data_IF_467431901021
#
_entry.id   IF_467431901021
#
_cell.length_a   1.000
_cell.length_b   1.000
_cell.length_c   1.000
_cell.angle_alpha   90.00
_cell.angle_beta   90.00
_cell.angle_gamma   90.00
#
_symmetry.space_group_name_H-M   'P 1'
#
loop_
_entity.id
_entity.type
_entity.pdbx_description
1 polymer ?
#
# COMPACT_ATOMS: atom_id res chain seq x y z
N UNK A 1 -0.32 -19.61 21.99
CA UNK A 1 -0.85 -18.84 21.00
C UNK A 1 0.19 -18.80 19.51
N UNK A 2 -0.14 -19.18 18.51
CA UNK A 2 0.57 -18.65 17.60
C UNK A 2 0.84 -17.25 17.19
N UNK A 3 1.83 -16.80 16.81
CA UNK A 3 2.21 -15.35 16.44
C UNK A 3 1.44 -15.10 15.49
N UNK A 4 0.71 -13.51 14.83
CA UNK A 4 0.38 -13.43 13.62
C UNK A 4 1.64 -12.71 12.84
N UNK A 5 1.72 -12.66 11.07
CA UNK A 5 2.87 -12.25 10.92
C UNK A 5 2.14 -10.69 10.26
N UNK A 6 2.98 -9.80 10.15
CA UNK A 6 1.85 -8.25 9.82
C UNK A 6 3.20 -8.32 8.33
N UNK A 7 2.87 -8.20 6.96
CA UNK A 7 4.25 -7.64 6.14
C UNK A 7 3.90 -6.27 5.74
N UNK A 8 4.79 -5.51 6.07
CA UNK A 8 4.88 -4.08 5.31
C UNK A 8 5.69 -4.39 3.66
N UNK A 9 5.16 -3.87 2.82
CA UNK A 9 5.35 -4.11 1.17
C UNK A 9 6.60 -2.96 1.13
N UNK A 10 7.44 -3.56 1.01
CA UNK A 10 8.86 -2.60 0.58
C UNK A 10 8.92 -2.77 -1.38
N UNK A 11 8.27 -2.05 -1.87
CA UNK A 11 8.68 -1.78 -3.54
C UNK A 11 9.46 -0.39 -3.84
N UNK A 12 10.03 0.36 -2.74
CA UNK A 12 11.30 1.19 -2.68
C UNK A 12 10.92 2.60 -3.11
N UNK A 13 9.71 2.46 -2.29
CA UNK A 13 9.25 3.88 -2.05
C UNK A 13 7.81 3.97 -0.90
N UNK A 14 8.86 4.83 0.14
CA UNK A 14 8.08 4.66 1.53
C UNK A 14 9.30 4.97 2.97
N UNK A 15 8.36 5.61 4.09
CA UNK A 15 9.16 5.26 5.22
C UNK A 15 8.66 4.01 6.00
N UNK A 16 9.72 3.14 5.72
CA UNK A 16 9.63 1.79 6.21
C UNK A 16 9.85 1.58 7.18
N UNK A 17 11.28 1.89 8.00
CA UNK A 17 11.65 1.75 9.23
C UNK A 17 10.46 2.53 10.13
N UNK A 18 10.11 3.43 9.91
CA UNK A 18 9.06 4.32 10.83
C UNK A 18 7.91 3.55 10.75
N UNK A 19 7.14 2.60 10.10
CA UNK A 19 6.44 2.16 9.71
C UNK A 19 6.17 0.86 10.67
N UNK A 20 7.05 0.31 10.49
CA UNK A 20 7.54 -1.40 10.94
C UNK A 20 7.84 -0.85 12.56
N UNK A 21 8.46 0.07 13.00
CA UNK A 21 8.93 0.62 13.84
C UNK A 21 7.27 1.17 14.79
N UNK A 22 6.35 1.34 14.55
CA UNK A 22 5.20 2.18 14.89
C UNK A 22 4.23 0.54 14.89
N UNK A 23 3.72 0.04 13.71
CA UNK A 23 3.75 -1.64 14.19
C UNK A 23 3.95 -2.23 15.53
N UNK A 24 5.04 -2.62 15.15
CA UNK A 24 6.19 -2.95 16.20
C UNK A 24 5.78 -2.63 17.76
N UNK A 25 5.65 -1.19 17.82
CA UNK A 25 5.26 -0.39 18.86
C UNK A 25 3.59 -0.90 19.75
N UNK A 26 2.81 -0.78 18.72
CA UNK A 26 1.17 -0.98 18.93
C UNK A 26 0.93 -2.49 18.93
N UNK A 27 1.70 -3.06 18.11
CA UNK A 27 1.50 -4.76 18.11
C UNK A 27 2.64 -5.35 18.54
N UNK A 28 2.94 -5.76 20.21
CA UNK A 28 4.87 -5.87 20.12
C UNK A 28 4.14 -7.58 20.00
N UNK A 29 2.82 -8.04 20.02
CA UNK A 29 3.05 -9.46 20.23
C UNK A 29 2.93 -10.35 18.80
N UNK A 30 3.25 -8.91 18.12
CA UNK A 30 2.61 -9.74 16.07
C UNK A 30 4.44 -9.90 15.80
N UNK A 31 4.30 -10.22 14.56
CA UNK A 31 5.91 -10.08 13.96
C UNK A 31 5.65 -9.21 13.13
N UNK A 32 6.66 -8.26 13.07
CA UNK A 32 6.22 -7.44 11.95
C UNK A 32 7.50 -7.27 10.91
N UNK A 33 7.05 -7.90 9.08
CA UNK A 33 8.51 -8.24 8.49
C UNK A 33 8.14 -7.22 7.27
N UNK A 34 9.19 -6.49 6.86
CA UNK A 34 9.55 -5.39 5.89
C UNK A 34 9.61 -6.32 4.66
N UNK A 35 9.07 -6.28 3.41
CA UNK A 35 9.46 -7.35 2.76
C UNK A 35 9.22 -6.67 1.24
N UNK A 36 9.66 -7.56 0.27
CA UNK A 36 9.86 -7.30 -1.21
C UNK A 36 9.48 -8.41 -1.93
N UNK A 37 9.87 -9.17 -1.28
CA UNK A 37 8.93 -10.93 -1.52
C UNK A 37 7.68 -11.10 -1.52
N UNK A 38 6.50 -11.42 -2.85
CA UNK A 38 4.87 -11.80 -3.24
C UNK A 38 5.11 -12.89 -1.98
N UNK A 39 5.91 -13.79 -1.92
CA UNK A 39 5.91 -15.07 -1.50
C UNK A 39 5.71 -14.64 -0.03
N UNK A 40 6.39 -13.93 0.88
CA UNK A 40 6.02 -13.66 1.84
C UNK A 40 4.60 -13.01 2.55
N UNK A 41 4.65 -11.94 1.42
CA UNK A 41 3.21 -11.48 1.57
C UNK A 41 2.00 -12.14 1.70
N UNK A 42 2.01 -13.03 0.35
CA UNK A 42 1.08 -14.06 0.57
C UNK A 42 0.78 -14.49 1.72
N UNK A 43 2.28 -15.49 2.28
CA UNK A 43 1.83 -15.84 3.50
C UNK A 43 1.50 -15.06 5.28
N UNK A 44 1.72 -13.86 5.05
CA UNK A 44 1.53 -13.03 6.18
C UNK A 44 -0.19 -13.32 6.57
N UNK A 45 -0.56 -12.81 7.60
CA UNK A 45 -1.78 -12.79 8.16
C UNK A 45 -2.61 -11.31 7.49
N UNK A 46 -1.54 -10.21 7.67
CA UNK A 46 -2.10 -9.09 7.64
C UNK A 46 -0.91 -8.20 6.43
N UNK A 47 -1.51 -7.27 5.94
CA UNK A 47 -0.44 -6.86 4.96
C UNK A 47 -0.26 -5.46 5.19
N UNK A 48 0.73 -4.31 4.95
CA UNK A 48 0.73 -3.11 5.46
C UNK A 48 0.92 -2.53 3.71
N UNK A 49 0.62 -1.60 3.43
CA UNK A 49 0.59 -1.16 1.60
C UNK A 49 1.07 0.19 2.33
N UNK A 50 2.53 0.91 2.35
CA UNK A 50 2.57 1.80 2.21
C UNK A 50 3.34 2.54 1.47
N UNK A 51 2.77 4.14 0.97
CA UNK A 51 4.04 4.68 0.05
C UNK A 51 3.66 6.09 -0.06
N UNK A 52 4.88 6.72 -0.74
CA UNK A 52 5.12 8.32 -0.66
C UNK A 52 5.89 8.62 -1.90
N UNK A 53 5.47 9.89 -2.37
CA UNK A 53 6.54 10.60 -3.81
C UNK A 53 4.98 10.35 -5.04
N UNK A 54 5.90 10.33 -6.00
CA UNK A 54 4.76 10.83 -6.99
C UNK A 54 4.13 8.86 -7.59
N UNK A 55 2.82 8.98 -7.64
CA UNK A 55 2.08 7.87 -7.58
C UNK A 55 2.14 7.41 -9.22
N UNK A 56 2.56 8.01 -10.09
CA UNK A 56 3.14 7.56 -11.00
C UNK A 56 4.56 6.69 -11.08
N UNK A 57 5.40 6.87 -10.21
CA UNK A 57 6.68 6.14 -9.95
C UNK A 57 5.95 4.72 -8.73
N UNK A 58 5.10 5.04 -8.36
CA UNK A 58 4.97 3.94 -6.94
C UNK A 58 4.29 3.06 -8.06
N UNK A 59 3.25 3.60 -8.78
CA UNK A 59 2.70 2.61 -9.57
C UNK A 59 3.68 1.95 -10.49
N UNK A 60 4.10 2.10 -11.28
CA UNK A 60 5.46 1.74 -11.71
C UNK A 60 6.15 0.58 -11.10
N UNK A 61 6.46 0.44 -9.81
CA UNK A 61 7.10 0.03 -8.85
C UNK A 61 6.42 -1.55 -8.59
N UNK A 62 5.52 -0.89 -7.97
CA UNK A 62 3.47 -1.87 -7.99
C UNK A 62 3.57 -2.69 -9.29
N UNK A 63 3.86 -2.41 -10.37
CA UNK A 63 3.32 -3.42 -11.38
C UNK A 63 4.45 -4.17 -11.42
N UNK A 64 6.09 -3.64 -11.53
CA UNK A 64 7.41 -4.40 -11.88
C UNK A 64 7.10 -5.55 -10.99
N UNK A 65 6.97 -5.33 -10.11
CA UNK A 65 6.91 -6.41 -8.82
C UNK A 65 6.03 -7.42 -9.14
N UNK A 66 4.73 -7.06 -9.56
CA UNK A 66 3.92 -8.18 -9.10
C UNK A 66 2.87 -7.70 -8.11
N UNK A 67 3.02 -6.40 -7.31
CA UNK A 67 2.27 -6.65 -6.13
C UNK A 67 0.21 -5.82 -6.23
N UNK A 68 0.37 -5.53 -7.90
CA UNK A 68 -0.94 -5.30 -8.13
C UNK A 68 -2.02 -6.07 -8.42
N UNK A 69 -1.29 -7.79 -9.14
CA UNK A 69 -1.73 -8.76 -8.46
C UNK A 69 -2.30 -9.28 -7.79
N UNK A 70 -1.26 -9.46 -6.92
CA UNK A 70 -0.79 -10.06 -5.34
C UNK A 70 -1.66 -8.94 -4.55
N UNK A 71 -2.05 -8.00 -4.33
CA UNK A 71 -2.98 -7.35 -3.59
C UNK A 71 -4.18 -8.00 -3.63
N UNK A 72 -4.63 -7.56 -5.36
CA UNK A 72 -5.83 -7.95 -6.00
C UNK A 72 -6.59 -9.42 -5.65
N UNK A 73 -5.63 -10.70 -5.33
CA UNK A 73 -5.46 -11.87 -4.82
C UNK A 73 -6.09 -11.86 -3.91
N UNK A 74 -5.13 -11.22 -2.63
CA UNK A 74 -5.19 -11.39 -1.76
C UNK A 74 -6.06 -10.82 -0.84
N UNK A 75 -6.55 -9.71 -1.46
CA UNK A 75 -7.61 -8.87 -0.99
C UNK A 75 -9.01 -9.81 -0.87
N UNK A 76 -9.12 -10.30 -2.36
CA UNK A 76 -10.10 -11.05 -2.76
C UNK A 76 -10.47 -12.39 -1.49
N UNK A 77 -9.45 -12.95 -1.01
CA UNK A 77 -9.66 -13.92 -0.07
C UNK A 77 -9.91 -13.59 1.47
N UNK A 78 -10.41 -11.91 1.63
CA UNK A 78 -10.53 -11.56 2.81
C UNK A 78 -9.53 -11.33 3.79
N UNK A 79 -8.14 -11.47 3.15
CA UNK A 79 -6.71 -10.87 3.97
C UNK A 79 -6.97 -9.23 4.15
N UNK A 80 -6.95 -9.14 5.72
CA UNK A 80 -7.38 -7.57 6.03
C UNK A 80 -5.46 -6.68 5.11
N UNK A 81 -5.71 -5.72 4.51
CA UNK A 81 -5.04 -4.63 3.98
C UNK A 81 -4.81 -3.33 4.58
N UNK A 82 -3.94 -2.75 4.94
CA UNK A 82 -4.12 -1.41 5.48
C UNK A 82 -3.24 -0.69 4.49
N UNK A 83 -3.74 0.51 3.33
CA UNK A 83 -2.94 1.48 2.81
C UNK A 83 -2.50 2.62 3.61
N UNK A 84 -1.54 3.17 3.43
CA UNK A 84 -1.32 4.55 4.03
C UNK A 84 -0.88 5.21 2.80
N UNK A 85 -1.13 6.20 3.02
CA UNK A 85 -0.77 7.83 2.38
C UNK A 85 -1.02 7.28 0.60
N UNK A 86 -0.41 6.95 0.04
CA UNK A 86 0.68 7.13 -1.79
C UNK A 86 -0.56 5.67 -1.65
N UNK A 87 -0.22 4.24 -0.67
CA UNK A 87 -0.40 3.51 -0.89
C UNK A 87 -2.03 3.05 -0.85
N UNK A 88 -3.00 3.64 -0.15
CA UNK A 88 -4.17 4.09 -0.37
C UNK A 88 -4.69 4.83 -1.45
N UNK A 89 -3.94 5.46 -1.97
CA UNK A 89 -4.27 5.89 -3.46
C UNK A 89 -4.00 5.11 -4.49
N UNK A 90 -2.86 4.15 -4.45
CA UNK A 90 -2.96 3.45 -5.40
C UNK A 90 -4.03 2.19 -5.12
N UNK A 91 -4.46 1.76 -4.39
CA UNK A 91 -5.61 0.90 -4.39
C UNK A 91 -6.84 1.48 -5.44
N UNK A 92 -6.87 2.89 -5.30
CA UNK A 92 -7.79 3.30 -6.23
C UNK A 92 -8.26 3.13 -7.24
N UNK A 93 -9.03 3.55 -8.74
CA UNK A 93 -9.64 3.34 -9.87
C UNK A 93 -7.93 4.72 -10.32
N UNK A 94 -7.65 5.35 -10.03
CA UNK A 94 -7.53 6.33 -11.07
C UNK A 94 -6.90 8.28 -9.83
N UNK A 95 -5.89 8.03 -10.09
CA UNK A 95 -5.66 9.59 -9.89
C UNK A 95 -5.16 10.75 -10.93
N UNK A 96 -5.74 11.73 -10.29
CA UNK A 96 -5.00 13.10 -11.40
C UNK A 96 -3.71 13.44 -11.23
N UNK A 97 -2.89 13.34 -10.41
CA UNK A 97 -1.70 13.31 -10.00
C UNK A 97 -1.40 12.76 -11.58
N UNK A 98 0.41 13.92 -11.84
CA UNK A 98 1.23 13.30 -12.82
C UNK A 98 0.63 13.42 -14.00
N UNK A 99 -0.34 14.05 -14.35
CA UNK A 99 -0.93 14.53 -15.87
C UNK A 99 -1.82 12.80 -15.72
N UNK A 100 -2.53 11.82 -14.92
CA UNK A 100 -3.57 11.19 -14.46
C UNK A 100 -3.01 9.76 -14.79
N UNK A 101 -2.73 8.98 -13.88
CA UNK A 101 -2.44 7.71 -13.17
C UNK A 101 -3.31 6.86 -13.09
N UNK A 102 -3.60 5.44 -14.13
CA UNK A 102 -4.52 4.56 -13.74
C UNK A 102 -3.59 3.73 -12.50
N UNK A 103 -4.33 3.42 -11.57
CA UNK A 103 -4.33 2.60 -10.63
C UNK A 103 -4.27 1.33 -10.33
N UNK A 104 -4.27 0.23 -9.65
CA UNK A 104 -4.67 -1.01 -9.50
C UNK A 104 -6.34 -1.14 -9.20
N UNK A 105 -7.52 -0.12 -9.13
CA UNK A 105 -8.63 -0.49 -9.34
C UNK A 105 -9.27 -1.35 -8.08
N UNK A 106 -8.77 -1.61 -7.12
CA UNK A 106 -9.55 -2.83 -6.16
C UNK A 106 -10.60 -1.56 -5.47
N UNK A 107 -10.20 -0.25 -4.99
CA UNK A 107 -11.37 0.53 -4.28
C UNK A 107 -12.11 1.59 -5.54
N UNK A 108 -13.47 1.52 -5.64
CA UNK A 108 -13.92 2.63 -6.68
C UNK A 108 -13.56 3.68 -6.05
N UNK A 109 -13.21 4.80 -6.87
CA UNK A 109 -13.23 6.09 -6.88
C UNK A 109 -11.91 6.39 -7.39
N UNK A 110 -11.94 7.79 -7.41
CA UNK A 110 -10.34 8.69 -8.28
C UNK A 110 -9.73 9.28 -7.17
N UNK A 111 -8.40 9.64 -7.30
CA UNK A 111 -7.66 10.65 -6.47
C UNK A 111 -7.94 11.98 -7.20
N UNK A 112 -8.22 12.90 -6.80
CA UNK A 112 -8.74 14.22 -7.52
C UNK A 112 -7.78 15.39 -7.05
N UNK A 113 -7.65 15.77 -7.80
CA UNK A 113 -6.46 17.15 -7.38
C UNK A 113 -8.05 18.22 -6.76
N UNK A 114 -7.36 19.05 -6.18
CA UNK A 114 -9.10 20.05 -5.44
C UNK A 114 -8.68 21.14 -6.19
N UNK A 115 -7.66 21.67 -6.89
CA UNK A 115 -8.00 23.32 -7.67
C UNK A 115 -7.60 23.96 -6.77
N UNK A 116 -7.44 25.08 -7.68
CA UNK A 116 -7.25 26.55 -7.23
C UNK A 116 -8.75 26.99 -6.15
N UNK A 117 -10.06 26.42 -6.54
CA UNK A 117 -10.89 27.17 -5.53
C UNK A 117 -11.22 26.18 -4.33
N UNK A 118 -10.04 25.46 -4.17
CA UNK A 118 -10.27 24.76 -2.64
C UNK A 118 -8.56 24.87 -2.19
N UNK A 119 -7.94 25.95 -2.09
CA UNK A 119 -6.99 25.92 -1.82
C UNK A 119 -7.21 26.57 -0.59
N UNK A 120 -7.82 27.44 -0.24
CA UNK A 120 -7.89 27.84 1.53
C UNK A 120 -9.09 27.41 2.40
N UNK A 121 -9.17 26.11 2.05
CA UNK A 121 -10.54 25.70 2.75
C UNK A 121 -9.86 24.82 3.81
#
# INVERSE_FOLDING_TARGET
MTKQTVAVIDYGMGNLHSVASALSHVAPEQDVVVTSDPAVVAAADRVVFPGVGAIRDCMAEIKRLGFDKLLREQIATGKPVLGICVGMQALMDHSEENSGVDCIGILRGNVRFFGENHRDT
#
